data_IF_017148959517
#
_entry.id   IF_017148959517
#
_cell.length_a   1.000
_cell.length_b   1.000
_cell.length_c   1.000
_cell.angle_alpha   90.00
_cell.angle_beta   90.00
_cell.angle_gamma   90.00
#
_symmetry.space_group_name_H-M   'P 1'
#
loop_
_entity.id
_entity.type
_entity.pdbx_description
1 polymer ?
#
# COMPACT_ATOMS: atom_id res chain seq x y z
N UNK A 1 9.86 13.37 4.68
CA UNK A 1 8.28 12.84 4.10
C UNK A 1 7.71 11.41 4.48
N UNK A 2 6.55 11.68 4.87
CA UNK A 2 6.09 10.05 5.00
C UNK A 2 5.84 8.80 3.84
N UNK A 3 6.18 7.85 4.43
CA UNK A 3 5.30 6.92 3.23
C UNK A 3 4.32 7.35 2.56
N UNK A 4 3.17 7.78 3.48
CA UNK A 4 1.95 8.25 2.61
C UNK A 4 2.12 9.04 1.37
N UNK A 5 3.02 10.05 1.83
CA UNK A 5 3.04 11.34 0.41
C UNK A 5 3.84 10.96 -0.30
N UNK A 6 4.75 9.70 0.35
CA UNK A 6 5.66 9.50 -1.37
C UNK A 6 5.30 8.35 -1.89
N UNK A 7 4.20 8.00 -1.48
CA UNK A 7 3.08 7.22 -2.57
C UNK A 7 2.10 7.70 -3.23
N UNK A 8 1.95 8.97 -2.52
CA UNK A 8 0.51 9.58 -3.48
C UNK A 8 1.20 10.07 -4.47
N UNK A 9 2.51 11.17 -4.20
CA UNK A 9 3.30 11.82 -5.03
C UNK A 9 3.74 10.73 -6.50
N UNK A 10 4.16 8.95 -5.66
CA UNK A 10 4.29 8.25 -6.93
C UNK A 10 3.11 7.86 -8.18
N UNK A 11 1.93 7.38 -7.34
CA UNK A 11 0.79 7.70 -7.93
C UNK A 11 0.59 8.34 -8.95
N UNK A 12 0.45 9.85 -8.38
CA UNK A 12 0.20 11.05 -9.49
C UNK A 12 0.94 10.76 -10.15
N UNK A 13 2.17 10.45 -10.43
CA UNK A 13 3.23 10.21 -11.81
C UNK A 13 3.21 8.86 -12.19
N UNK A 14 2.96 8.08 -12.07
CA UNK A 14 2.09 6.84 -12.50
C UNK A 14 1.55 7.07 -13.73
N UNK A 15 0.48 8.08 -13.10
CA UNK A 15 -1.04 8.74 -13.58
C UNK A 15 -0.53 9.25 -14.71
N UNK A 16 0.24 10.48 -14.79
CA UNK A 16 0.80 11.36 -15.80
C UNK A 16 1.39 11.11 -16.44
N UNK A 17 1.94 9.73 -16.35
CA UNK A 17 3.29 9.40 -17.22
C UNK A 17 2.57 7.66 -17.93
N UNK A 18 1.53 7.72 -17.60
CA UNK A 18 0.76 6.03 -18.07
C UNK A 18 1.42 4.91 -18.02
N UNK A 19 1.91 5.03 -16.72
CA UNK A 19 2.71 3.54 -16.04
C UNK A 19 1.56 2.97 -15.44
N UNK A 20 0.93 3.14 -14.40
CA UNK A 20 -0.52 2.29 -14.03
C UNK A 20 -1.08 3.59 -13.28
N UNK A 21 -2.73 3.05 -12.73
CA UNK A 21 -3.41 3.55 -12.13
C UNK A 21 -3.81 3.37 -11.08
N UNK A 22 -3.22 3.95 -9.96
CA UNK A 22 -3.27 3.52 -8.19
C UNK A 22 -3.51 4.66 -7.63
N UNK A 23 -5.08 4.19 -6.75
CA UNK A 23 -5.17 5.43 -5.93
C UNK A 23 -5.04 5.25 -4.29
N UNK A 24 -5.10 5.61 -3.27
CA UNK A 24 -5.17 5.64 -2.02
C UNK A 24 -6.96 5.85 -1.70
N UNK A 25 -7.87 4.92 -1.45
CA UNK A 25 -9.08 5.41 -0.64
C UNK A 25 -9.03 5.73 0.20
N UNK A 26 -10.15 6.44 -0.10
CA UNK A 26 -10.78 7.76 1.00
C UNK A 26 -10.93 6.94 2.57
N UNK A 27 -10.67 8.06 3.57
CA UNK A 27 -10.90 7.58 4.99
C UNK A 27 -12.31 7.28 5.41
N UNK A 28 -12.87 5.92 5.74
CA UNK A 28 -14.43 5.71 5.28
C UNK A 28 -14.57 6.68 6.42
N UNK A 29 -16.10 7.33 6.48
CA UNK A 29 -16.66 8.07 7.61
C UNK A 29 -18.02 8.01 6.89
N UNK A 30 -19.08 7.75 8.29
CA UNK A 30 -20.36 7.85 8.01
C UNK A 30 -20.92 9.16 8.46
N UNK A 31 -21.24 9.78 7.29
CA UNK A 31 -22.08 10.89 7.10
C UNK A 31 -23.58 10.61 7.49
N UNK A 32 -23.85 11.89 8.85
CA UNK A 32 -25.08 11.61 9.79
C UNK A 32 -25.95 12.99 9.59
N UNK A 33 -25.23 13.82 9.01
CA UNK A 33 -26.44 15.17 9.19
C UNK A 33 -25.24 15.41 7.66
N UNK A 34 -26.12 16.74 6.98
CA UNK A 34 -25.54 17.27 5.96
C UNK A 34 -26.33 18.55 5.85
N UNK A 35 -25.95 20.12 5.61
CA UNK A 35 -26.40 20.92 5.34
C UNK A 35 -26.27 21.25 3.85
N UNK A 36 -27.41 22.27 3.30
CA UNK A 36 -27.04 21.89 1.83
C UNK A 36 -27.58 23.78 2.08
N UNK A 37 -26.40 24.63 1.89
CA UNK A 37 -26.84 26.17 1.56
C UNK A 37 -27.05 26.86 0.46
N UNK A 38 -26.83 26.17 -0.62
CA UNK A 38 -27.18 26.42 -2.03
C UNK A 38 -27.24 25.01 -2.76
N UNK A 39 -27.60 24.84 -4.05
CA UNK A 39 -28.09 23.90 -4.68
C UNK A 39 -26.68 23.25 -5.27
N UNK A 40 -24.96 23.73 -5.45
CA UNK A 40 -23.96 23.52 -5.52
C UNK A 40 -23.34 23.31 -4.66
N UNK A 41 -23.65 23.37 -3.66
CA UNK A 41 -22.94 23.52 -1.46
C UNK A 41 -23.07 22.34 -0.94
N UNK A 42 -22.92 21.56 -0.82
CA UNK A 42 -22.91 20.34 0.61
C UNK A 42 -22.59 20.25 1.62
N UNK A 43 -22.59 20.63 2.78
CA UNK A 43 -21.82 20.90 4.41
C UNK A 43 -22.27 19.86 5.19
N UNK A 44 -21.41 18.67 4.99
CA UNK A 44 -21.14 17.94 6.40
C UNK A 44 -21.24 18.46 7.60
N UNK A 45 -21.99 18.19 8.22
CA UNK A 45 -22.05 19.18 9.64
C UNK A 45 -22.14 17.85 10.87
N UNK A 46 -22.46 16.61 10.13
CA UNK A 46 -21.84 15.59 11.43
C UNK A 46 -21.58 14.22 10.65
N UNK A 47 -20.33 13.39 11.30
CA UNK A 47 -20.03 12.23 10.08
C UNK A 47 -18.91 11.16 12.05
N UNK A 48 -19.41 10.61 11.89
CA UNK A 48 -18.57 9.75 12.23
C UNK A 48 -17.61 8.54 11.61
N UNK A 49 -16.18 8.29 11.78
CA UNK A 49 -15.15 7.71 11.39
C UNK A 49 -15.59 6.11 11.45
N UNK A 50 -15.59 5.29 10.12
CA UNK A 50 -16.05 3.90 10.58
C UNK A 50 -14.88 3.05 10.15
N UNK A 51 -14.38 1.77 10.19
CA UNK A 51 -12.94 1.23 10.53
C UNK A 51 -13.47 0.63 9.20
N UNK A 52 -12.18 0.66 8.50
CA UNK A 52 -11.75 0.16 6.80
C UNK A 52 -11.87 -1.23 7.45
N UNK A 53 -12.19 -2.04 6.22
CA UNK A 53 -12.54 -2.99 5.61
C UNK A 53 -11.64 -3.55 4.72
N UNK A 54 -10.63 -3.12 3.94
CA UNK A 54 -9.89 -2.98 3.18
C UNK A 54 -8.65 -2.33 2.94
N UNK A 55 -7.69 -2.97 2.87
CA UNK A 55 -6.83 -2.02 2.38
C UNK A 55 -6.63 -0.63 1.82
N UNK A 56 -5.34 0.68 2.03
CA UNK A 56 -5.27 1.46 1.83
C UNK A 56 -5.20 1.90 -0.05
N UNK A 57 -4.50 1.15 -0.71
CA UNK A 57 -4.07 1.30 -2.06
C UNK A 57 -4.74 0.32 -2.80
N UNK A 58 -5.64 0.82 -4.36
CA UNK A 58 -5.49 -0.20 -5.17
C UNK A 58 -5.68 0.39 -6.41
N UNK A 59 -5.49 -0.36 -7.57
CA UNK A 59 -5.35 0.21 -8.69
C UNK A 59 -4.90 -0.88 -10.03
N UNK A 60 -4.59 -0.25 -11.25
CA UNK A 60 -4.19 -1.55 -12.27
C UNK A 60 -2.92 -0.88 -12.81
N UNK A 61 -2.54 -2.11 -13.28
CA UNK A 61 -1.49 -2.00 -14.32
C UNK A 61 -1.26 -3.39 -14.97
N UNK A 62 -0.71 -2.87 -16.57
CA UNK A 62 -0.85 -4.09 -17.44
C UNK A 62 -1.53 -5.01 -17.33
N UNK A 63 -2.84 -4.83 -16.95
CA UNK A 63 -4.33 -5.73 -16.56
C UNK A 63 -4.14 -6.82 -15.71
N UNK A 64 -3.49 -5.93 -14.48
CA UNK A 64 -3.22 -6.74 -13.57
C UNK A 64 -3.97 -5.80 -12.10
N UNK A 65 -4.95 -6.50 -11.02
CA UNK A 65 -5.49 -5.62 -10.29
C UNK A 65 -4.49 -5.66 -9.51
N UNK A 66 -4.09 -4.38 -8.61
CA UNK A 66 -3.10 -4.12 -7.53
C UNK A 66 -3.79 -3.96 -6.43
N UNK A 67 -3.58 -4.24 -5.28
CA UNK A 67 -3.91 -3.79 -3.88
C UNK A 67 -3.26 -4.25 -2.77
N UNK A 68 -3.06 -2.93 -2.42
CA UNK A 68 -2.05 -3.30 -1.61
C UNK A 68 -1.99 -2.33 -0.25
N UNK A 69 -0.89 -2.45 1.11
CA UNK A 69 -0.73 -1.56 2.11
C UNK A 69 0.56 -0.84 2.25
N UNK A 70 0.36 0.12 3.19
CA UNK A 70 1.90 0.64 3.31
C UNK A 70 2.01 1.59 5.01
N UNK A 71 2.91 0.80 5.07
CA UNK A 71 3.26 1.18 6.55
C UNK A 71 4.87 1.45 6.72
N UNK A 72 5.52 2.40 7.79
CA UNK A 72 6.60 2.98 8.10
C UNK A 72 6.47 2.57 9.62
N UNK A 73 7.71 2.12 10.02
CA UNK A 73 8.70 2.18 11.03
C UNK A 73 9.71 3.09 11.68
N UNK A 74 10.06 3.14 12.59
CA UNK A 74 11.31 3.28 13.08
C UNK A 74 12.36 2.88 13.95
N UNK A 75 11.45 1.37 14.07
CA UNK A 75 12.28 0.58 14.83
C UNK A 75 13.75 -0.29 13.41
N UNK A 76 14.51 -0.32 14.07
CA UNK A 76 15.72 -0.78 13.11
C UNK A 76 15.60 -1.75 13.21
N UNK A 77 14.74 -3.26 13.99
CA UNK A 77 15.38 -4.61 13.61
C UNK A 77 14.01 -5.46 13.23
N UNK A 78 12.85 -4.91 14.06
CA UNK A 78 11.77 -5.27 13.61
C UNK A 78 10.50 -4.52 13.14
N UNK A 79 9.31 -5.03 12.46
CA UNK A 79 8.34 -4.78 11.75
C UNK A 79 7.37 -5.33 12.50
N UNK A 80 6.30 -4.02 13.49
CA UNK A 80 5.41 -5.36 14.45
C UNK A 80 4.45 -5.33 13.47
N UNK A 81 3.77 -6.84 13.90
CA UNK A 81 2.57 -7.62 13.40
C UNK A 81 1.41 -6.52 13.54
N UNK A 82 1.35 -6.10 14.69
CA UNK A 82 0.28 -5.25 14.74
C UNK A 82 -0.10 -3.89 14.73
N UNK A 83 0.72 -3.46 13.82
CA UNK A 83 0.88 -1.99 12.69
C UNK A 83 -0.34 -2.42 11.52
N UNK A 84 -0.42 -4.35 11.31
CA UNK A 84 -1.20 -4.27 10.65
C UNK A 84 -2.53 -5.25 10.84
N UNK A 85 -3.70 -4.55 10.81
CA UNK A 85 -5.03 -4.71 11.28
C UNK A 85 -5.30 -6.08 10.24
N UNK A 86 -6.33 -6.87 11.12
CA UNK A 86 -6.45 -8.20 10.95
C UNK A 86 -7.31 -7.93 9.35
N UNK A 87 -8.07 -7.29 9.54
CA UNK A 87 -9.10 -7.05 8.10
C UNK A 87 -8.27 -6.64 7.00
N UNK A 88 -6.98 -5.87 7.04
CA UNK A 88 -5.99 -6.33 6.04
C UNK A 88 -5.28 -6.80 5.29
N UNK A 89 -4.98 -8.17 6.48
CA UNK A 89 -4.70 -9.42 6.20
C UNK A 89 -5.16 -10.84 5.27
N UNK A 90 -6.63 -10.28 6.52
CA UNK A 90 -7.82 -11.22 5.59
C UNK A 90 -8.32 -10.66 3.83
N UNK A 91 -8.25 -8.93 3.90
CA UNK A 91 -8.60 -8.52 2.50
C UNK A 91 -7.47 -8.69 1.51
N UNK A 92 -5.83 -8.47 2.03
CA UNK A 92 -4.93 -8.94 1.15
C UNK A 92 -4.60 -10.62 0.73
N UNK A 93 -5.49 -11.46 1.75
CA UNK A 93 -5.37 -12.79 1.39
C UNK A 93 -6.42 -13.62 0.43
N UNK A 94 -8.07 -12.19 0.24
CA UNK A 94 -9.10 -12.83 -0.33
C UNK A 94 -8.68 -12.37 -1.83
N UNK A 95 -7.90 -11.26 -2.22
CA UNK A 95 -7.69 -10.32 -3.34
C UNK A 95 -6.36 -11.35 -3.86
N UNK A 96 -5.91 -11.36 -3.17
CA UNK A 96 -4.58 -12.55 -3.39
C UNK A 96 -4.84 -14.08 -4.10
N UNK A 97 -6.02 -14.24 -3.19
CA UNK A 97 -6.57 -16.20 -3.45
C UNK A 97 -7.73 -15.36 -5.09
N UNK A 98 -7.87 -14.43 -5.82
CA UNK A 98 -8.46 -14.07 -6.79
C UNK A 98 -7.75 -13.73 -8.40
N UNK A 99 -6.31 -13.44 -7.86
CA UNK A 99 -5.49 -13.19 -8.81
C UNK A 99 -4.54 -11.67 -8.86
N UNK A 100 -4.97 -11.13 -7.57
CA UNK A 100 -4.51 -9.70 -7.80
C UNK A 100 -3.16 -9.94 -7.05
N UNK A 101 -2.28 -8.91 -7.94
CA UNK A 101 -0.94 -8.81 -7.17
C UNK A 101 -1.54 -7.85 -5.91
N UNK A 102 -1.51 -8.77 -4.47
CA UNK A 102 -1.48 -7.98 -3.45
C UNK A 102 -0.13 -8.27 -2.95
N UNK A 103 0.55 -6.82 -2.28
CA UNK A 103 1.39 -7.01 -1.56
C UNK A 103 1.38 -5.76 -0.38
N UNK A 104 2.42 -5.68 0.32
CA UNK A 104 2.82 -4.45 1.44
C UNK A 104 4.02 -3.66 1.63
N UNK A 105 3.82 -2.66 1.42
CA UNK A 105 5.22 -1.82 1.30
C UNK A 105 5.50 -1.37 2.84
N UNK A 106 6.63 -1.31 3.16
CA UNK A 106 6.99 -1.21 4.32
C UNK A 106 8.46 -0.48 4.16
N UNK A 107 8.35 0.82 4.90
CA UNK A 107 9.54 1.69 4.79
C UNK A 107 10.16 1.71 6.89
N UNK A 108 11.66 1.58 6.82
CA UNK A 108 12.40 1.80 7.51
C UNK A 108 12.40 3.07 7.71
N UNK A 109 11.84 4.19 8.86
CA UNK A 109 12.75 5.23 8.32
C UNK A 109 13.95 5.90 9.01
N UNK A 110 14.40 4.64 10.29
CA UNK A 110 15.78 5.28 10.28
C UNK A 110 16.83 4.77 9.66
N UNK A 111 16.98 3.60 8.58
CA UNK A 111 17.43 3.12 7.33
C UNK A 111 17.12 3.96 5.90
N UNK A 112 16.25 4.86 5.59
CA UNK A 112 15.46 5.44 4.08
C UNK A 112 15.11 4.41 3.72
N UNK A 113 15.31 2.91 4.28
CA UNK A 113 15.15 1.82 3.38
C UNK A 113 13.71 1.79 3.10
N UNK A 114 12.94 0.98 1.90
CA UNK A 114 11.84 0.66 1.27
C UNK A 114 11.81 -0.62 0.56
N UNK A 115 10.67 -1.04 1.23
CA UNK A 115 10.60 -2.59 1.22
C UNK A 115 9.70 -3.15 -0.15
N UNK A 116 9.16 -3.62 -0.82
CA UNK A 116 7.99 -4.57 -1.30
C UNK A 116 7.92 -5.88 -0.51
N UNK A 117 6.71 -6.47 -0.06
CA UNK A 117 6.66 -7.78 -0.07
C UNK A 117 5.13 -8.50 -0.70
N UNK A 118 5.28 -9.30 -1.53
CA UNK A 118 4.18 -9.49 -1.52
C UNK A 118 3.56 -10.33 -1.04
N UNK A 119 2.22 -10.66 -1.13
CA UNK A 119 1.08 -11.38 -0.38
C UNK A 119 1.72 -12.92 -0.24
N UNK A 120 2.09 -13.40 -1.50
CA UNK A 120 2.72 -14.89 -1.61
C UNK A 120 3.80 -15.71 -0.67
N UNK A 121 4.38 -14.85 -0.26
CA UNK A 121 5.31 -14.71 0.93
C UNK A 121 5.16 -13.79 1.84
N UNK A 122 4.78 -12.94 1.89
CA UNK A 122 3.49 -12.75 3.60
C UNK A 122 3.15 -13.23 4.36
N UNK A 123 1.86 -14.28 3.52
CA UNK A 123 0.59 -14.71 4.15
C UNK A 123 1.24 -15.78 4.73
N UNK A 124 2.21 -16.74 4.29
CA UNK A 124 2.40 -17.86 4.91
C UNK A 124 3.49 -17.62 6.33
N UNK A 125 4.22 -16.98 6.12
CA UNK A 125 5.11 -16.06 7.15
C UNK A 125 4.24 -15.65 8.24
N UNK A 126 3.19 -15.06 7.98
CA UNK A 126 2.40 -14.37 9.00
C UNK A 126 1.66 -15.90 9.67
N UNK A 127 1.15 -16.95 9.00
CA UNK A 127 0.13 -18.08 9.64
C UNK A 127 1.08 -18.67 9.81
N UNK A 128 2.50 -18.56 9.93
CA UNK A 128 3.10 -20.10 10.21
C UNK A 128 4.00 -19.68 11.99
N UNK A 129 3.70 -18.29 11.50
CA UNK A 129 4.66 -17.43 12.70
C UNK A 129 3.95 -17.14 14.13
N UNK A 130 4.68 -17.65 15.21
CA UNK A 130 4.14 -17.48 16.77
C UNK A 130 4.83 -15.98 17.26
N UNK A 131 5.98 -15.63 16.22
CA UNK A 131 6.27 -13.90 16.44
C UNK A 131 5.25 -12.98 16.60
N UNK A 132 5.55 -12.06 16.87
CA UNK A 132 4.27 -10.48 17.32
C UNK A 132 5.40 -9.39 16.07
N UNK A 133 5.57 -9.95 14.92
CA UNK A 133 7.03 -9.22 14.71
C UNK A 133 7.31 -10.08 13.46
N UNK A 134 7.58 -8.81 12.46
CA UNK A 134 8.62 -9.54 10.89
C UNK A 134 9.88 -9.12 11.56
N UNK A 135 10.98 -9.79 11.39
CA UNK A 135 12.79 -9.44 11.56
C UNK A 135 13.21 -8.83 10.19
N UNK A 136 13.37 -7.58 10.40
CA UNK A 136 14.59 -6.53 9.52
C UNK A 136 14.82 -7.36 8.23
N UNK A 137 15.58 -8.43 9.07
CA UNK A 137 16.51 -9.65 8.08
C UNK A 137 15.78 -10.21 7.09
N UNK A 138 14.87 -10.66 8.08
CA UNK A 138 13.54 -11.66 6.87
C UNK A 138 13.42 -10.66 5.51
N UNK A 139 12.50 -9.07 6.14
CA UNK A 139 12.37 -8.57 4.88
C UNK A 139 13.18 -8.16 4.17
N UNK A 140 14.85 -7.94 4.07
CA UNK A 140 15.43 -8.09 3.50
C UNK A 140 16.11 -9.05 2.54
N UNK A 141 15.58 -10.17 2.83
CA UNK A 141 15.63 -11.64 2.42
C UNK A 141 14.58 -11.97 1.17
N UNK A 142 13.09 -11.62 1.30
CA UNK A 142 12.11 -11.88 1.36
C UNK A 142 11.21 -11.26 0.09
N UNK A 143 11.96 -9.84 0.87
CA UNK A 143 11.12 -8.60 0.10
C UNK A 143 11.98 -7.47 -0.70
N UNK A 144 11.54 -7.14 -1.63
CA UNK A 144 12.29 -6.43 -2.79
C UNK A 144 12.52 -4.75 -2.31
N UNK A 145 13.90 -4.66 -2.72
CA UNK A 145 13.99 -2.85 -2.05
C UNK A 145 13.31 -2.43 -3.60
N UNK A 146 12.79 -1.20 -3.03
CA UNK A 146 12.03 0.11 -3.65
C UNK A 146 12.79 1.17 -3.62
N UNK A 147 13.70 1.11 -4.84
CA UNK A 147 14.48 2.23 -5.13
C UNK A 147 13.25 3.98 -5.03
N UNK A 148 14.09 4.72 -4.66
CA UNK A 148 13.70 6.33 -4.72
C UNK A 148 14.30 6.96 -5.64
N UNK A 149 13.86 7.88 -6.24
CA UNK A 149 14.00 9.12 -7.14
C UNK A 149 13.41 10.34 -6.48
N UNK A 150 14.15 11.58 -7.27
CA UNK A 150 13.20 12.86 -6.86
C UNK A 150 12.15 12.82 -7.65
N UNK A 151 11.83 12.22 -9.05
CA UNK A 151 10.68 11.95 -9.50
C UNK A 151 9.54 11.36 -9.26
N UNK A 152 9.93 10.27 -8.70
CA UNK A 152 9.46 8.92 -8.30
C UNK A 152 9.75 8.54 -6.75
N UNK A 153 9.10 8.63 -5.72
CA UNK A 153 9.84 8.47 -4.52
C UNK A 153 10.10 6.98 -3.82
N UNK A 154 8.90 6.33 -4.50
CA UNK A 154 8.69 4.97 -4.11
C UNK A 154 8.70 4.46 -5.17
N UNK A 155 9.30 3.56 -6.22
CA UNK A 155 9.19 3.29 -7.47
C UNK A 155 9.05 1.51 -7.71
N UNK A 156 7.87 1.31 -7.12
CA UNK A 156 7.38 0.37 -6.47
C UNK A 156 6.88 -0.88 -8.15
N UNK A 157 6.45 -0.08 -9.53
CA UNK A 157 5.94 -0.69 -10.25
C UNK A 157 7.20 -1.57 -11.04
N UNK A 158 8.41 -1.09 -11.51
CA UNK A 158 9.32 -1.90 -11.61
C UNK A 158 9.83 -3.64 -11.03
N UNK A 159 9.87 -3.06 -9.77
CA UNK A 159 9.88 -4.07 -8.94
C UNK A 159 8.75 -5.48 -9.22
N UNK A 160 8.08 -5.04 -9.15
CA UNK A 160 6.77 -5.68 -10.16
C UNK A 160 6.63 -6.40 -11.44
N UNK A 161 7.23 -5.20 -12.29
CA UNK A 161 7.08 -5.79 -13.39
C UNK A 161 8.29 -6.70 -13.82
N UNK A 162 9.79 -6.64 -13.03
CA UNK A 162 10.59 -7.67 -12.67
C UNK A 162 10.20 -8.96 -12.39
N UNK A 163 9.58 -9.31 -11.64
CA UNK A 163 8.78 -10.39 -10.69
C UNK A 163 8.31 -10.97 -11.99
N UNK A 164 7.22 -10.15 -12.62
CA UNK A 164 6.16 -10.96 -13.50
C UNK A 164 6.54 -11.00 -14.97
N UNK A 165 7.91 -11.09 -15.22
CA UNK A 165 8.47 -10.43 -16.28
C UNK A 165 8.10 -9.69 -17.27
N UNK A 166 7.56 -8.44 -16.94
CA UNK A 166 7.24 -7.95 -18.21
C UNK A 166 7.74 -6.36 -17.83
N UNK A 167 7.99 -5.46 -18.76
CA UNK A 167 8.83 -4.10 -19.07
C UNK A 167 7.52 -2.75 -18.92
N UNK A 168 8.48 -2.18 -17.96
CA UNK A 168 8.32 -0.57 -17.51
C UNK A 168 8.41 -0.20 -18.75
N UNK A 169 7.11 0.48 -19.28
CA UNK A 169 7.34 2.18 -20.37
C UNK A 169 7.40 3.13 -19.70
N UNK A 170 8.25 3.98 -19.69
CA UNK A 170 8.18 5.04 -19.48
C UNK A 170 8.48 6.25 -20.57
N UNK A 171 7.47 6.24 -21.20
CA UNK A 171 7.34 7.23 -22.49
C UNK A 171 7.27 8.81 -21.99
#
# INVERSE_FOLDING_TARGET
MSLEEDLNRTNEQYLIREIAVVHKKPTPIQIVNVDYPSRNKAKITEAYFRQASTTDYQGVWNDYALDFEAKETRNKTVFPLAALHRHQIDHLTAVHRQGAIAFLIIRFSEYDETYLIFAKDLLPFIKDTTQRSIPYKWIKQHGHSVAASYQIPCNYIPVIAEVYQKGVSYE
#
